data_IF_404000305073
#
_entry.id   IF_404000305073
#
_cell.length_a   1.000
_cell.length_b   1.000
_cell.length_c   1.000
_cell.angle_alpha   90.00
_cell.angle_beta   90.00
_cell.angle_gamma   90.00
#
_symmetry.space_group_name_H-M   'P 1'
#
loop_
_entity.id
_entity.type
_entity.pdbx_description
1 polymer ?
#
# COMPACT_ATOMS: atom_id res chain seq x y z
N UNK A 1 0.46 -9.71 22.54
CA UNK A 1 0.80 -8.96 21.35
C UNK A 1 0.00 -7.81 21.60
N UNK A 2 0.91 -6.20 21.57
CA UNK A 2 0.71 -5.26 21.33
C UNK A 2 0.67 -4.60 19.96
N UNK A 3 -0.31 -4.08 19.54
CA UNK A 3 -0.87 -4.06 17.89
C UNK A 3 -1.33 -2.42 17.75
N UNK A 4 -0.47 -1.80 16.77
CA UNK A 4 -0.92 -0.38 16.25
C UNK A 4 -1.34 -0.38 14.74
N UNK A 5 -2.72 -0.74 14.92
CA UNK A 5 -3.34 -0.45 13.71
C UNK A 5 -3.62 0.46 13.13
N UNK A 6 -3.54 0.94 12.02
CA UNK A 6 -3.37 2.16 10.95
C UNK A 6 -4.41 2.39 10.04
N UNK A 7 -5.30 2.37 9.74
CA UNK A 7 -6.16 2.35 8.67
C UNK A 7 -6.96 4.08 8.21
N UNK A 8 -7.88 4.55 7.86
CA UNK A 8 -8.48 5.83 7.91
C UNK A 8 -10.09 5.45 8.02
N UNK A 9 -9.90 3.87 7.17
CA UNK A 9 -11.68 3.70 6.85
C UNK A 9 -12.05 3.21 8.07
N UNK A 10 -12.77 3.64 8.91
CA UNK A 10 -13.48 3.34 10.65
C UNK A 10 -14.00 2.11 10.49
N UNK A 11 -14.39 1.59 9.09
CA UNK A 11 -15.27 0.14 9.25
C UNK A 11 -14.23 -0.80 9.02
N UNK A 12 -13.46 -0.38 8.08
CA UNK A 12 -12.43 -1.13 7.94
C UNK A 12 -11.69 -1.65 9.37
N UNK A 13 -11.02 -0.76 9.70
CA UNK A 13 -10.45 -0.34 11.32
C UNK A 13 -11.09 -1.29 12.05
N UNK A 14 -12.09 -0.81 12.59
CA UNK A 14 -12.96 -2.10 13.52
C UNK A 14 -13.25 -3.50 13.36
N UNK A 15 -13.50 -3.77 12.18
CA UNK A 15 -13.62 -5.27 11.75
C UNK A 15 -12.82 -5.89 11.59
N UNK A 16 -11.43 -5.35 11.44
CA UNK A 16 -9.39 -5.59 11.57
C UNK A 16 -9.36 -6.06 13.22
N UNK A 17 -10.05 -5.15 13.42
CA UNK A 17 -9.06 -4.80 15.27
C UNK A 17 -10.60 -6.42 16.11
N UNK A 18 -11.80 -6.19 15.08
CA UNK A 18 -12.88 -7.22 15.80
C UNK A 18 -12.37 -8.12 15.70
N UNK A 19 -11.77 -8.48 14.20
CA UNK A 19 -11.13 -10.09 13.45
C UNK A 19 -10.07 -10.93 14.54
N UNK A 20 -9.17 -9.46 14.81
CA UNK A 20 -7.62 -10.11 15.35
C UNK A 20 -8.18 -10.60 17.06
N UNK A 21 -9.05 -9.41 17.53
CA UNK A 21 -9.23 -10.11 19.16
C UNK A 21 -10.39 -11.36 19.01
N UNK A 22 -10.72 -11.72 18.25
CA UNK A 22 -11.11 -12.88 18.23
C UNK A 22 -10.55 -14.28 18.19
N UNK A 23 -9.35 -14.15 17.47
CA UNK A 23 -8.24 -14.87 16.69
C UNK A 23 -6.78 -14.97 17.57
N UNK A 24 -6.60 -13.83 17.75
CA UNK A 24 -4.87 -14.02 18.92
C UNK A 24 -5.41 -13.28 20.24
N UNK A 25 -5.61 -14.70 20.90
CA UNK A 25 -5.61 -14.37 22.71
C UNK A 25 -4.96 -13.18 23.19
N UNK A 26 -5.58 -12.21 24.53
CA UNK A 26 -4.66 -11.20 24.59
C UNK A 26 -3.88 -10.14 24.10
N UNK A 27 -4.35 -9.93 22.84
CA UNK A 27 -4.11 -8.74 21.39
C UNK A 27 -4.39 -7.65 22.47
N UNK A 28 -3.91 -6.32 22.62
CA UNK A 28 -3.82 -5.06 22.64
C UNK A 28 -3.64 -4.24 21.02
N UNK A 29 -5.16 -3.58 21.27
CA UNK A 29 -5.28 -3.20 19.61
C UNK A 29 -5.41 -1.92 20.07
N UNK A 30 -4.24 -0.65 19.21
CA UNK A 30 -4.41 0.83 19.49
C UNK A 30 -5.17 1.31 17.82
N UNK A 31 -5.60 1.59 17.68
CA UNK A 31 -6.32 2.37 16.50
C UNK A 31 -5.96 3.95 16.30
N UNK A 32 -5.31 4.14 15.14
CA UNK A 32 -5.31 5.31 15.16
C UNK A 32 -5.64 5.55 12.98
N UNK A 33 -5.92 7.04 12.97
CA UNK A 33 -6.71 7.13 11.37
C UNK A 33 -5.33 7.75 10.06
N UNK A 34 -4.53 8.50 10.79
CA UNK A 34 -3.15 8.96 10.00
C UNK A 34 -1.98 8.45 10.15
N UNK A 35 -1.47 8.70 8.85
CA UNK A 35 0.05 8.34 9.05
C UNK A 35 1.14 9.43 10.18
N UNK A 36 0.67 10.76 10.48
CA UNK A 36 1.37 11.51 11.52
C UNK A 36 0.91 10.90 12.80
N UNK A 37 -0.17 10.38 13.05
CA UNK A 37 -0.64 9.47 14.35
C UNK A 37 0.26 8.18 14.65
N UNK A 38 0.27 7.98 13.35
CA UNK A 38 1.15 6.93 13.59
C UNK A 38 2.49 6.90 14.01
N UNK A 39 2.69 7.58 14.06
CA UNK A 39 4.21 8.19 14.31
C UNK A 39 4.48 8.70 15.53
N UNK A 40 3.60 9.37 16.04
CA UNK A 40 3.61 10.10 16.87
C UNK A 40 3.47 9.37 18.47
N UNK A 41 2.38 7.81 17.90
CA UNK A 41 1.56 6.68 18.91
C UNK A 41 2.74 5.92 18.67
N UNK A 42 3.60 5.58 18.26
CA UNK A 42 4.58 4.81 18.16
C UNK A 42 5.20 4.32 19.00
N UNK A 43 6.06 6.03 19.63
CA UNK A 43 7.13 6.39 20.20
C UNK A 43 6.33 6.20 21.79
N UNK A 44 5.41 6.39 22.18
CA UNK A 44 4.45 6.27 22.97
C UNK A 44 4.04 4.59 23.39
N UNK A 45 3.66 4.26 22.41
CA UNK A 45 3.37 2.72 22.93
C UNK A 45 4.22 1.82 22.99
N UNK A 46 5.16 2.12 21.75
CA UNK A 46 6.23 0.67 21.60
C UNK A 46 5.65 -0.17 21.08
N UNK A 47 4.87 -0.67 20.17
CA UNK A 47 3.98 -1.93 20.05
C UNK A 47 4.80 -2.82 19.53
N UNK A 48 4.58 -4.24 19.62
CA UNK A 48 5.05 -5.44 18.88
C UNK A 48 5.27 -5.57 17.12
N UNK A 49 3.93 -4.90 17.15
CA UNK A 49 3.52 -5.13 15.80
C UNK A 49 3.18 -3.51 15.10
N UNK A 50 3.09 -3.30 14.03
CA UNK A 50 2.41 -2.13 13.23
C UNK A 50 1.49 -2.49 11.96
N UNK A 51 0.27 -2.17 11.96
CA UNK A 51 -0.61 -3.01 10.84
C UNK A 51 -0.75 -1.61 10.34
N UNK A 52 -0.41 -1.13 8.81
CA UNK A 52 -0.04 0.02 8.70
C UNK A 52 -0.78 0.10 7.05
N UNK A 53 -1.77 0.63 6.76
CA UNK A 53 -2.54 0.86 5.54
C UNK A 53 -1.22 1.36 5.05
N UNK A 54 -1.48 1.62 3.43
CA UNK A 54 -0.83 2.39 2.85
C UNK A 54 -1.35 4.05 2.03
N UNK A 55 -2.55 4.07 1.45
CA UNK A 55 -3.41 4.65 1.62
C UNK A 55 -4.04 6.01 2.74
N UNK A 56 -3.05 6.43 3.46
CA UNK A 56 -3.55 7.42 4.68
C UNK A 56 -3.82 9.04 3.88
N UNK A 57 -4.34 9.93 4.48
CA UNK A 57 -5.16 10.89 3.81
C UNK A 57 -4.20 11.76 3.97
N UNK A 58 -2.77 11.86 5.19
CA UNK A 58 -2.12 13.06 5.33
C UNK A 58 -0.83 12.69 4.85
N UNK A 59 0.04 11.57 5.08
CA UNK A 59 0.91 10.69 4.67
C UNK A 59 0.39 9.51 4.34
N UNK A 60 1.25 8.97 3.33
CA UNK A 60 1.55 7.61 2.81
C UNK A 60 1.72 6.63 4.03
N UNK A 61 1.11 5.56 4.16
CA UNK A 61 2.03 4.88 5.06
C UNK A 61 3.28 4.10 4.59
N UNK A 62 3.62 4.56 3.46
CA UNK A 62 5.19 4.08 2.82
C UNK A 62 6.06 5.43 3.72
N UNK A 63 5.61 6.50 4.07
CA UNK A 63 6.45 7.64 4.16
C UNK A 63 6.11 7.51 6.19
N UNK A 64 5.08 7.05 6.52
CA UNK A 64 4.47 7.10 8.03
C UNK A 64 5.66 5.84 8.43
N UNK A 65 6.03 4.32 7.42
CA UNK A 65 6.61 3.48 7.77
C UNK A 65 8.40 4.04 7.61
N UNK A 66 8.37 5.17 7.15
CA UNK A 66 9.88 5.20 6.57
C UNK A 66 10.48 6.34 8.06
N UNK A 67 9.56 6.88 8.29
CA UNK A 67 10.19 7.93 9.56
C UNK A 67 9.88 7.28 10.92
N UNK A 68 8.78 6.23 11.05
CA UNK A 68 8.81 5.02 12.37
C UNK A 68 10.11 4.46 12.26
N UNK A 69 10.44 3.66 11.13
CA UNK A 69 11.90 2.97 11.06
C UNK A 69 13.39 3.77 11.37
N UNK A 70 13.20 5.28 10.49
CA UNK A 70 14.48 5.83 10.90
C UNK A 70 14.26 6.29 12.30
N UNK A 71 13.33 6.32 13.43
CA UNK A 71 13.35 7.05 14.44
C UNK A 71 13.87 5.19 15.52
N UNK A 72 12.73 4.53 15.07
CA UNK A 72 13.01 2.80 15.88
C UNK A 72 13.23 2.20 14.55
N UNK A 73 14.75 1.64 14.70
CA UNK A 73 15.09 1.02 13.91
C UNK A 73 14.56 -0.88 13.78
N UNK A 74 14.34 -0.96 15.00
CA UNK A 74 14.01 -2.45 15.39
C UNK A 74 12.18 -2.05 14.90
N UNK A 75 11.76 -1.28 15.01
CA UNK A 75 10.26 -1.65 14.27
C UNK A 75 9.77 -2.13 13.64
N UNK A 76 8.81 -3.70 13.65
CA UNK A 76 8.28 -4.40 12.89
C UNK A 76 6.76 -3.58 12.55
N UNK A 77 7.34 -4.01 10.77
CA UNK A 77 5.66 -3.14 9.75
C UNK A 77 5.32 -4.06 9.33
N UNK A 78 4.01 -4.60 9.59
CA UNK A 78 3.26 -5.24 8.20
C UNK A 78 2.41 -4.19 7.87
N UNK A 79 2.74 -3.81 6.30
CA UNK A 79 1.54 -3.52 5.39
C UNK A 79 0.72 -3.91 5.08
N UNK A 80 -0.62 -3.39 4.70
CA UNK A 80 -1.62 -3.80 4.62
C UNK A 80 -2.65 -3.21 3.82
N UNK A 81 -2.87 -3.11 2.51
CA UNK A 81 -3.38 -2.75 1.26
C UNK A 81 -4.35 -3.09 0.53
N UNK A 82 -5.20 -2.63 -0.36
CA UNK A 82 -5.72 -3.15 -1.51
C UNK A 82 -5.02 -3.52 -2.55
N UNK A 83 -3.71 -2.89 -2.36
CA UNK A 83 -2.71 -3.12 -3.98
C UNK A 83 -1.52 -3.91 -3.53
N UNK A 84 -1.26 -4.38 -4.19
CA UNK A 84 -0.54 -5.99 -4.27
C UNK A 84 0.46 -5.89 -5.86
N UNK A 85 0.39 -4.52 -6.15
CA UNK A 85 1.52 -4.83 -7.33
C UNK A 85 2.75 -4.38 -6.95
N UNK A 86 3.88 -5.71 -7.55
CA UNK A 86 5.15 -5.54 -7.27
C UNK A 86 6.11 -4.56 -7.05
N UNK A 87 5.54 -3.61 -8.06
CA UNK A 87 6.30 -2.19 -7.45
C UNK A 87 6.41 -1.92 -5.43
N UNK A 88 4.85 -1.86 -5.56
CA UNK A 88 4.87 -0.90 -4.20
C UNK A 88 4.97 -2.13 -3.12
N UNK A 89 4.82 -3.01 -3.33
CA UNK A 89 5.43 -3.99 -2.16
C UNK A 89 7.01 -4.39 -2.38
N UNK A 90 7.52 -3.84 -3.18
CA UNK A 90 8.72 -3.71 -3.10
C UNK A 90 9.89 -2.45 -2.47
N UNK A 91 8.70 -1.24 -2.90
CA UNK A 91 8.96 -0.12 -1.54
C UNK A 91 8.61 -0.41 -0.32
N UNK A 92 7.34 -0.78 -0.14
CA UNK A 92 7.31 -1.49 1.29
C UNK A 92 8.34 -1.98 1.67
N UNK A 93 9.06 -3.24 1.25
CA UNK A 93 10.12 -3.97 1.79
C UNK A 93 11.29 -2.84 1.69
N UNK A 94 11.18 -2.02 1.35
CA UNK A 94 12.61 -1.06 0.62
C UNK A 94 12.88 -0.32 1.80
N UNK A 95 11.95 0.39 2.36
CA UNK A 95 11.69 1.36 3.65
C UNK A 95 11.49 0.95 5.24
N UNK A 96 11.68 -1.08 4.90
CA UNK A 96 12.13 -2.14 6.31
C UNK A 96 11.04 -2.46 6.68
N UNK A 97 9.86 -2.37 5.82
CA UNK A 97 8.75 -3.80 5.78
C UNK A 97 9.00 -4.94 6.46
N UNK A 98 8.61 -5.35 7.62
CA UNK A 98 8.67 -6.99 7.34
C UNK A 98 7.78 -7.61 7.28
N UNK A 99 6.65 -7.40 6.73
CA UNK A 99 6.13 -8.22 6.29
C UNK A 99 4.96 -7.42 4.85
N UNK A 100 3.98 -8.12 4.24
CA UNK A 100 3.36 -7.55 3.71
C UNK A 100 1.91 -8.40 3.27
N UNK A 101 1.02 -8.06 3.27
CA UNK A 101 -0.15 -8.78 3.07
C UNK A 101 -1.11 -7.71 2.37
N UNK A 102 -2.28 -8.33 1.47
CA UNK A 102 -3.18 -7.41 0.92
C UNK A 102 -4.50 -7.71 1.53
N UNK A 103 -5.82 -6.28 1.90
CA UNK A 103 -6.42 -6.74 2.21
C UNK A 103 -7.50 -7.40 1.83
N UNK A 104 -7.19 -8.23 0.72
CA UNK A 104 -7.99 -9.53 0.01
C UNK A 104 -8.14 -10.90 1.18
N UNK A 105 -6.48 -10.90 1.72
CA UNK A 105 -6.25 -12.27 2.43
C UNK A 105 -7.21 -12.70 3.33
N UNK A 106 -7.33 -13.96 3.29
CA UNK A 106 -8.32 -14.75 4.53
C UNK A 106 -7.84 -14.05 5.74
N UNK A 107 -8.61 -14.35 6.93
CA UNK A 107 -8.51 -13.99 8.17
C UNK A 107 -7.87 -14.35 8.82
N UNK A 108 -7.20 -15.76 8.57
CA UNK A 108 -6.39 -16.37 9.10
C UNK A 108 -4.80 -16.47 8.70
N UNK A 109 -4.74 -15.68 7.51
CA UNK A 109 -3.52 -15.23 6.77
C UNK A 109 -3.05 -13.60 7.78
N UNK A 110 -3.81 -13.04 7.89
CA UNK A 110 -3.66 -11.78 8.67
C UNK A 110 -3.24 -12.51 9.88
N UNK A 111 -3.85 -12.99 10.59
CA UNK A 111 -3.65 -13.22 12.32
C UNK A 111 -2.44 -13.59 12.31
N UNK A 112 -1.82 -14.99 11.63
CA UNK A 112 -1.06 -15.64 11.51
C UNK A 112 0.44 -14.27 10.70
N UNK A 113 0.01 -13.35 10.44
CA UNK A 113 0.78 -12.36 9.78
C UNK A 113 1.47 -11.52 10.97
N UNK A 114 0.20 -11.05 11.47
CA UNK A 114 0.50 -10.36 12.93
C UNK A 114 1.48 -10.49 13.88
N UNK A 115 1.17 -11.96 13.99
CA UNK A 115 1.68 -13.04 15.03
C UNK A 115 3.37 -12.79 14.81
N UNK A 116 3.63 -13.49 13.50
CA UNK A 116 5.12 -13.38 12.89
C UNK A 116 5.57 -12.24 13.27
N UNK A 117 5.02 -11.07 12.28
CA UNK A 117 5.63 -9.82 12.34
C UNK A 117 5.96 -9.47 13.44
N UNK A 118 5.29 -9.71 14.90
CA UNK A 118 5.16 -9.55 15.88
C UNK A 118 6.45 -10.05 16.87
N UNK A 119 6.49 -11.19 16.31
CA UNK A 119 8.03 -12.16 16.80
C UNK A 119 9.77 -11.66 16.07
N UNK A 120 9.21 -10.49 15.16
CA UNK A 120 10.12 -10.58 14.72
C UNK A 120 10.72 -10.86 13.58
N UNK A 121 9.98 -12.05 12.99
CA UNK A 121 9.90 -12.60 11.64
C UNK A 121 9.13 -12.39 10.67
N UNK A 122 9.36 -12.28 9.06
CA UNK A 122 9.00 -11.96 7.85
C UNK A 122 8.04 -12.44 7.41
N UNK A 123 6.88 -11.84 7.02
CA UNK A 123 5.56 -12.28 6.45
C UNK A 123 5.24 -11.90 5.03
N UNK A 124 5.16 -12.44 4.20
CA UNK A 124 4.83 -11.80 2.80
C UNK A 124 3.68 -13.18 2.41
N UNK A 125 2.54 -12.44 2.23
CA UNK A 125 0.96 -13.07 1.53
C UNK A 125 2.03 -14.45 0.36
N UNK A 126 1.71 -15.53 0.40
CA UNK A 126 2.26 -16.52 -0.48
C UNK A 126 1.95 -16.25 -2.23
N UNK A 127 1.04 -15.69 -2.38
CA UNK A 127 0.74 -15.50 -3.80
C UNK A 127 1.81 -14.04 -4.37
N UNK A 128 2.06 -12.75 -3.43
CA UNK A 128 2.83 -11.86 -3.90
C UNK A 128 4.55 -12.59 -3.59
N UNK A 129 4.82 -13.69 -2.41
CA UNK A 129 5.81 -13.70 -2.66
C UNK A 129 6.56 -14.49 -3.50
N UNK A 130 5.46 -15.12 -4.68
CA UNK A 130 5.92 -16.09 -5.61
C UNK A 130 5.86 -14.81 -6.54
N UNK A 131 5.50 -14.23 -6.91
CA UNK A 131 5.32 -13.37 -7.94
C UNK A 131 6.86 -12.49 -7.75
N UNK A 132 7.28 -11.60 -6.89
CA UNK A 132 8.77 -11.52 -6.24
C UNK A 132 9.69 -12.70 -6.52
N UNK A 133 9.34 -13.68 -5.99
CA UNK A 133 10.38 -14.67 -6.53
C UNK A 133 10.56 -14.95 -8.17
N UNK A 134 9.41 -14.72 -8.95
CA UNK A 134 9.33 -14.99 -10.74
C UNK A 134 9.85 -13.70 -10.77
N UNK A 135 9.95 -12.26 -9.94
CA UNK A 135 10.36 -11.34 -11.14
C UNK A 135 11.72 -10.59 -10.86
N UNK A 136 12.23 -11.64 -10.07
CA UNK A 136 13.97 -10.81 -9.47
C UNK A 136 14.58 -10.07 -10.52
N UNK A 137 14.42 -10.73 -11.95
CA UNK A 137 15.23 -9.36 -12.81
C UNK A 137 14.81 -8.00 -13.54
N UNK A 138 13.20 -7.62 -12.69
CA UNK A 138 12.91 -6.24 -13.44
C UNK A 138 13.59 -5.08 -11.98
N UNK A 139 14.54 -4.54 -12.47
CA UNK A 139 14.79 -3.06 -11.91
C UNK A 139 13.54 -2.61 -11.67
N UNK A 140 12.75 -2.46 -10.25
CA UNK A 140 11.76 -1.06 -9.79
C UNK A 140 12.94 0.16 -10.40
N UNK A 141 12.11 0.89 -11.19
CA UNK A 141 11.97 2.10 -11.70
C UNK A 141 12.30 2.93 -10.40
N UNK A 142 13.47 3.41 -10.43
CA UNK A 142 13.43 4.67 -9.27
C UNK A 142 11.94 5.65 -9.18
N UNK A 143 11.50 5.88 -10.45
CA UNK A 143 10.69 7.15 -10.46
C UNK A 143 9.16 6.79 -9.88
N UNK A 144 8.96 5.67 -9.64
CA UNK A 144 8.28 5.05 -9.11
C UNK A 144 8.08 5.09 -7.25
N UNK A 145 8.98 5.53 -6.95
CA UNK A 145 9.76 5.58 -5.38
C UNK A 145 8.74 6.84 -4.83
N UNK A 146 8.66 7.89 -5.61
CA UNK A 146 8.04 8.82 -4.81
C UNK A 146 6.76 8.70 -5.34
N UNK A 147 5.81 7.73 -6.08
CA UNK A 147 4.29 8.03 -5.98
C UNK A 147 3.57 7.59 -4.37
N UNK A 148 2.75 9.01 -4.77
CA UNK A 148 1.52 7.90 -3.32
C UNK A 148 0.99 7.45 -3.61
N UNK A 149 0.03 6.45 -2.94
CA UNK A 149 -0.88 5.15 -2.81
C UNK A 149 -1.78 5.72 -4.24
N UNK A 150 -2.15 7.02 -3.82
CA UNK A 150 -3.49 7.80 -4.44
C UNK A 150 -3.30 8.13 -6.10
N UNK A 151 -1.63 8.57 -6.06
CA UNK A 151 -1.31 8.52 -7.69
C UNK A 151 -1.00 7.06 -8.08
N UNK A 152 -0.61 6.18 -7.96
CA UNK A 152 -0.76 4.92 -7.86
C UNK A 152 -1.45 4.16 -8.36
N UNK A 153 -2.98 4.62 -7.61
CA UNK A 153 -4.36 4.00 -7.96
C UNK A 153 -4.59 4.97 -9.44
N UNK A 154 -4.41 6.21 -9.85
CA UNK A 154 -4.64 7.11 -10.67
C UNK A 154 -4.16 6.85 -11.83
N UNK A 155 -2.60 6.11 -11.83
CA UNK A 155 -1.65 5.83 -13.10
C UNK A 155 -2.07 4.53 -13.24
N UNK A 156 -2.88 3.25 -12.43
CA UNK A 156 -2.84 2.33 -12.59
C UNK A 156 -4.30 2.03 -13.35
N UNK A 157 -5.07 2.67 -13.36
CA UNK A 157 -6.87 2.57 -13.76
C UNK A 157 -6.31 3.35 -15.11
N UNK A 158 -6.07 4.76 -15.09
CA UNK A 158 -5.63 5.71 -16.42
C UNK A 158 -4.58 4.59 -17.47
N UNK A 159 -3.44 3.86 -16.84
CA UNK A 159 -3.12 3.06 -17.63
C UNK A 159 -3.97 1.66 -18.45
N UNK A 160 -5.16 1.45 -17.81
CA UNK A 160 -6.05 0.93 -18.02
C UNK A 160 -6.79 0.82 -19.16
N UNK A 161 -6.66 2.53 -19.32
CA UNK A 161 -7.73 2.98 -20.29
C UNK A 161 -8.51 3.37 -19.62
N UNK A 162 -9.12 3.60 -18.32
CA UNK A 162 -9.92 4.10 -17.98
C UNK A 162 -10.06 5.55 -18.34
N UNK A 163 -11.43 6.32 -18.45
CA UNK A 163 -11.22 8.06 -18.58
C UNK A 163 -11.21 8.64 -17.29
N UNK A 164 -10.89 9.78 -17.42
CA UNK A 164 -11.28 10.81 -15.96
C UNK A 164 -12.22 10.62 -15.50
N UNK A 165 -13.21 11.16 -16.04
CA UNK A 165 -14.83 10.80 -15.56
C UNK A 165 -14.99 8.95 -14.72
N UNK A 166 -14.53 8.23 -15.62
CA UNK A 166 -14.30 7.16 -14.78
C UNK A 166 -13.83 7.05 -13.79
N UNK A 167 -12.97 6.89 -13.81
CA UNK A 167 -11.41 6.97 -12.62
C UNK A 167 -12.15 8.25 -11.50
N UNK A 168 -12.33 9.36 -11.89
CA UNK A 168 -13.23 10.34 -10.62
C UNK A 168 -14.40 9.70 -10.12
N UNK A 169 -15.56 8.64 -10.76
CA UNK A 169 -16.46 8.40 -9.98
C UNK A 169 -15.94 6.93 -8.73
N UNK A 170 -15.00 6.54 -9.21
CA UNK A 170 -14.69 5.26 -8.79
C UNK A 170 -14.06 5.55 -7.32
N UNK A 171 -13.29 6.69 -7.70
CA UNK A 171 -12.40 7.01 -6.37
C UNK A 171 -12.95 8.26 -5.70
N UNK A 172 -14.57 8.51 -6.32
CA UNK A 172 -14.94 9.44 -5.42
C UNK A 172 -14.61 10.89 -4.99
N UNK A 173 -13.85 11.54 -5.80
CA UNK A 173 -13.64 12.61 -6.45
C UNK A 173 -13.67 13.52 -7.57
N UNK A 174 -13.83 14.78 -7.58
CA UNK A 174 -13.60 15.74 -8.99
C UNK A 174 -12.80 15.26 -9.95
N UNK A 175 -13.14 15.38 -11.37
CA UNK A 175 -12.45 15.59 -12.89
C UNK A 175 -10.95 16.16 -12.52
N UNK A 176 -11.18 17.05 -11.61
CA UNK A 176 -10.05 18.26 -11.90
C UNK A 176 -8.90 17.80 -10.97
N UNK A 177 -9.57 17.15 -10.28
CA UNK A 177 -8.71 16.29 -8.95
C UNK A 177 -7.83 14.98 -9.78
N UNK A 178 -8.33 14.46 -10.24
CA UNK A 178 -7.92 13.45 -11.55
C UNK A 178 -6.93 13.40 -11.89
N UNK A 179 -7.32 15.45 -12.89
CA UNK A 179 -6.73 15.35 -13.95
C UNK A 179 -4.96 15.78 -13.08
N UNK A 180 -5.34 17.04 -12.38
CA UNK A 180 -4.13 17.23 -11.18
C UNK A 180 -2.93 15.95 -10.94
N UNK A 181 -3.80 14.98 -10.75
CA UNK A 181 -2.82 13.76 -9.92
C UNK A 181 -2.25 13.47 -10.95
N UNK A 182 -2.95 13.19 -12.52
CA UNK A 182 -1.79 12.79 -13.71
C UNK A 182 -1.20 13.69 -14.26
N UNK A 183 -0.61 15.60 -13.61
CA UNK A 183 -0.25 16.58 -14.16
C UNK A 183 0.73 16.13 -12.93
N UNK A 184 0.79 15.92 -12.27
CA UNK A 184 1.68 15.60 -10.83
C UNK A 184 2.25 14.27 -10.79
N UNK A 185 1.59 13.14 -11.95
CA UNK A 185 2.73 12.02 -12.28
C UNK A 185 3.25 12.31 -12.93
N UNK A 186 3.11 12.90 -14.15
CA UNK A 186 3.91 13.28 -15.57
C UNK A 186 5.40 14.08 -14.97
N UNK A 187 5.06 14.52 -13.97
CA UNK A 187 6.33 16.04 -13.59
C UNK A 187 7.42 14.42 -12.26
N UNK A 188 6.50 14.33 -11.38
CA UNK A 188 7.20 12.94 -10.80
C UNK A 188 8.01 12.06 -11.95
N UNK A 189 7.10 11.44 -12.75
CA UNK A 189 8.05 10.69 -13.91
C UNK A 189 8.86 10.36 -14.65
N UNK A 190 9.21 12.31 -14.85
CA UNK A 190 9.69 12.79 -15.64
C UNK A 190 9.16 12.72 -16.87
N UNK A 191 7.91 11.95 -17.67
CA UNK A 191 6.55 11.82 -18.92
C UNK A 191 6.23 13.24 -19.39
N UNK A 192 6.15 13.55 -20.36
CA UNK A 192 5.77 14.49 -21.05
C UNK A 192 4.42 14.52 -22.06
N UNK A 193 3.96 13.21 -21.99
CA UNK A 193 2.68 12.43 -22.75
C UNK A 193 2.13 11.58 -21.67
N UNK A 194 0.87 11.77 -22.17
CA UNK A 194 0.08 10.07 -21.49
C UNK A 194 0.30 8.90 -22.06
N UNK A 195 0.70 9.07 -23.01
CA UNK A 195 1.21 7.51 -23.80
C UNK A 195 2.50 7.30 -23.26
N UNK A 196 3.41 8.02 -23.17
CA UNK A 196 5.14 7.81 -22.26
C UNK A 196 4.25 7.35 -21.03
N UNK A 197 3.30 7.92 -20.06
CA UNK A 197 2.87 7.76 -18.61
C UNK A 197 2.50 5.95 -18.83
N UNK A 198 2.01 5.34 -20.24
CA UNK A 198 0.90 4.11 -19.82
C UNK A 198 2.34 3.20 -20.30
N UNK A 199 3.09 3.62 -21.59
CA UNK A 199 4.53 2.66 -21.64
C UNK A 199 5.17 2.73 -20.46
N UNK A 200 5.89 4.07 -19.07
CA UNK A 200 6.14 3.35 -18.48
C UNK A 200 5.82 2.42 -17.59
N UNK A 201 4.36 2.63 -17.24
CA UNK A 201 3.60 1.74 -16.04
C UNK A 201 3.63 0.23 -16.61
N UNK A 202 3.71 0.22 -18.30
CA UNK A 202 4.11 -1.26 -19.09
C UNK A 202 5.62 -1.62 -18.12
N UNK A 203 6.47 -0.43 -19.01
CA UNK A 203 7.85 -1.32 -18.29
C UNK A 203 8.18 -1.75 -17.24
N UNK A 204 7.22 -0.90 -16.57
CA UNK A 204 7.64 -1.09 -15.07
C UNK A 204 6.85 -2.40 -13.88
N UNK A 205 5.96 -3.24 -15.06
CA UNK A 205 5.47 -4.31 -14.43
C UNK A 205 4.28 -4.17 -14.15
N UNK A 206 3.50 -2.36 -14.07
CA UNK A 206 2.47 -2.47 -13.31
C UNK A 206 1.47 -3.02 -13.59
N UNK A 207 1.24 -3.11 -15.19
CA UNK A 207 0.32 -3.93 -16.11
C UNK A 207 0.74 -4.46 -17.20
N UNK A 208 -0.85 -5.53 -17.83
CA UNK A 208 0.28 -6.13 -18.65
C UNK A 208 -0.18 -5.89 -19.62
N UNK A 209 0.23 -5.46 -21.29
CA UNK A 209 -0.14 -5.33 -22.34
C UNK A 209 -1.52 -6.43 -22.74
N UNK A 210 -1.72 -7.23 -22.28
CA UNK A 210 -3.45 -7.83 -22.45
C UNK A 210 -4.37 -7.26 -21.83
N UNK A 211 -4.43 -6.48 -20.71
CA UNK A 211 -5.42 -5.47 -20.09
C UNK A 211 -5.36 -4.19 -20.66
N UNK A 212 -4.72 -3.64 -21.42
CA UNK A 212 -5.32 -2.22 -22.09
C UNK A 212 -6.49 -2.80 -22.86
N UNK A 213 -8.04 -1.96 -22.66
CA UNK A 213 -8.77 -1.84 -23.18
C UNK A 213 -10.19 -3.06 -22.83
N UNK A 214 -9.84 -3.15 -21.63
CA UNK A 214 -10.69 -4.25 -20.92
C UNK A 214 -12.13 -3.02 -20.61
N UNK A 215 -11.98 -1.42 -20.12
CA UNK A 215 -12.69 -0.52 -19.29
C UNK A 215 -13.66 -0.19 -21.05
N UNK A 216 -14.03 -0.82 -21.95
CA UNK A 216 -15.31 -0.32 -22.75
C UNK A 216 -15.85 -1.58 -23.13
N UNK A 217 -16.49 -2.51 -22.30
CA UNK A 217 -17.66 -3.70 -23.19
C UNK A 217 -18.75 -3.64 -21.63
N UNK A 218 -19.33 -2.45 -21.91
CA UNK A 218 -20.87 -2.62 -21.41
C UNK A 218 -21.49 -1.53 -22.31
#
# INVERSE_FOLDING_TARGET
VKLLLVDDHQVVRQGIASLLRSMIPAIAIVEVETGQDAVARYGELQPDVVLLDMGLPDISGLEAGRRIRQRWRGAAILFFTMHDELPMVRQALDVGGLGFVSKSCAPEELAEAVKRVAAGQPYIEHPIATRLAMNVERPVDHRLRDITQREMEVLLMYARGESIPGIAGRLCVSNKTVSNHLAVLKNKLQVSSSVELIHLAVDAGLIRYGQLGEGQRV
#
